data_IF_097201943606
#
_entry.id   IF_097201943606
#
_cell.length_a   1.000
_cell.length_b   1.000
_cell.length_c   1.000
_cell.angle_alpha   90.00
_cell.angle_beta   90.00
_cell.angle_gamma   90.00
#
_symmetry.space_group_name_H-M   'P 1'
#
loop_
_entity.id
_entity.type
_entity.pdbx_description
1 polymer ?
#
# COMPACT_ATOMS: atom_id res chain seq x y z
N UNK A 1 -20.24 -9.26 2.66
CA UNK A 1 -19.65 -9.86 2.42
C UNK A 1 -18.03 -9.36 2.64
N UNK A 2 -18.10 -8.17 2.52
CA UNK A 2 -16.65 -7.35 2.50
C UNK A 2 -16.07 -7.25 4.06
N UNK A 3 -16.89 -7.46 4.68
CA UNK A 3 -15.83 -7.05 6.16
C UNK A 3 -15.10 -8.53 6.59
N UNK A 4 -15.84 -9.67 6.26
CA UNK A 4 -15.28 -10.77 6.81
C UNK A 4 -13.76 -10.96 5.98
N UNK A 5 -13.34 -10.60 4.69
CA UNK A 5 -12.43 -10.31 3.78
C UNK A 5 -11.21 -9.27 4.24
N UNK A 6 -11.68 -8.25 4.89
CA UNK A 6 -10.24 -7.35 5.41
C UNK A 6 -10.27 -7.61 6.85
N UNK A 7 -11.31 -8.17 7.92
CA UNK A 7 -11.11 -8.89 9.05
C UNK A 7 -9.97 -9.62 9.27
N UNK A 8 -10.20 -10.55 7.99
CA UNK A 8 -8.59 -11.38 7.40
C UNK A 8 -7.29 -11.16 7.47
N UNK A 9 -7.39 -9.58 6.95
CA UNK A 9 -5.88 -9.01 6.70
C UNK A 9 -5.23 -8.48 7.54
N UNK A 10 -6.49 -7.48 8.79
CA UNK A 10 -5.56 -7.41 10.19
C UNK A 10 -5.56 -8.50 11.32
N UNK A 11 -6.35 -9.93 11.09
CA UNK A 11 -5.27 -11.08 11.64
C UNK A 11 -3.50 -10.94 11.41
N UNK A 12 -3.68 -11.28 9.78
CA UNK A 12 -2.21 -11.90 9.31
C UNK A 12 -0.59 -10.66 9.39
N UNK A 13 -1.04 -9.04 9.72
CA UNK A 13 -0.42 -8.65 9.41
C UNK A 13 1.09 -8.79 10.53
N UNK A 14 0.42 -9.26 11.59
CA UNK A 14 1.54 -9.45 12.92
C UNK A 14 1.96 -11.05 13.15
N UNK A 15 1.42 -11.75 11.95
CA UNK A 15 2.26 -13.38 12.15
C UNK A 15 2.99 -13.52 11.06
N UNK A 16 2.86 -13.33 9.92
CA UNK A 16 3.48 -13.72 8.59
C UNK A 16 3.54 -12.99 7.46
N UNK A 17 4.76 -12.72 6.92
CA UNK A 17 5.18 -11.74 6.07
C UNK A 17 4.44 -11.98 4.86
N UNK A 18 4.31 -11.08 4.14
CA UNK A 18 3.99 -11.05 2.91
C UNK A 18 2.78 -11.79 2.76
N UNK A 19 1.61 -10.49 1.92
CA UNK A 19 0.82 -10.91 1.55
C UNK A 19 1.04 -11.21 0.44
N UNK A 20 1.06 -12.25 -0.08
CA UNK A 20 1.02 -12.78 -1.28
C UNK A 20 -0.34 -12.10 -2.02
N UNK A 21 -0.26 -11.12 -2.83
CA UNK A 21 -1.12 -10.75 -3.71
C UNK A 21 -1.83 -11.50 -5.24
N UNK A 22 -2.54 -12.55 -4.03
CA UNK A 22 -3.13 -13.87 -4.72
C UNK A 22 -3.91 -12.73 -5.92
N UNK A 23 -4.08 -13.64 -6.88
CA UNK A 23 -5.03 -13.20 -8.40
C UNK A 23 -6.90 -13.28 -7.57
N UNK A 24 -6.56 -13.43 -6.87
CA UNK A 24 -7.88 -13.57 -5.78
C UNK A 24 -8.74 -12.10 -5.49
N UNK A 25 -7.47 -11.03 -5.84
CA UNK A 25 -8.44 -9.31 -5.14
C UNK A 25 -8.35 -9.01 -6.37
N UNK A 26 -9.25 -8.10 -6.38
CA UNK A 26 -9.26 -6.90 -7.51
C UNK A 26 -8.56 -5.68 -7.10
N UNK A 27 -8.54 -4.94 -8.31
CA UNK A 27 -6.94 -3.65 -8.03
C UNK A 27 -7.89 -2.36 -7.28
N UNK A 28 -8.78 -2.47 -6.85
CA UNK A 28 -9.85 -1.91 -5.98
C UNK A 28 -10.08 -2.32 -4.91
N UNK A 29 -9.73 -3.02 -4.32
CA UNK A 29 -10.00 -3.85 -2.99
C UNK A 29 -7.87 -4.32 -2.83
N UNK A 30 -7.29 -4.18 -3.67
CA UNK A 30 -6.20 -4.11 -3.71
C UNK A 30 -5.61 -2.93 -2.80
N UNK A 31 -6.15 -1.58 -3.48
CA UNK A 31 -5.88 -0.17 -3.68
C UNK A 31 -6.09 0.45 -2.18
N UNK A 32 -7.43 -0.34 -1.72
CA UNK A 32 -7.72 -0.16 -0.47
C UNK A 32 -7.39 -0.39 0.46
N UNK A 33 -6.63 -1.17 0.86
CA UNK A 33 -6.00 -2.20 1.65
C UNK A 33 -4.62 -1.25 1.97
N UNK A 34 -3.87 -1.17 0.78
CA UNK A 34 -2.56 -0.29 0.48
C UNK A 34 -2.75 1.10 0.82
N UNK A 35 -3.82 1.75 0.75
CA UNK A 35 -3.90 3.02 1.17
C UNK A 35 -4.47 3.14 2.83
N UNK A 36 -5.14 2.04 3.32
CA UNK A 36 -4.56 1.60 4.99
C UNK A 36 -3.47 1.45 5.27
N UNK A 37 -2.77 0.98 4.51
CA UNK A 37 -1.24 0.70 5.03
C UNK A 37 -0.30 2.13 5.14
N UNK A 38 -0.44 3.17 3.80
CA UNK A 38 -0.01 4.34 3.67
C UNK A 38 -1.01 5.24 4.68
N UNK A 39 -1.85 4.90 5.50
CA UNK A 39 -2.27 5.84 6.39
C UNK A 39 -1.58 5.47 7.90
N UNK A 40 -1.60 3.90 8.13
CA UNK A 40 -1.03 3.77 9.40
C UNK A 40 0.51 4.07 9.51
N UNK A 41 1.26 4.37 8.15
CA UNK A 41 2.54 4.74 8.18
C UNK A 41 2.78 6.16 8.43
N UNK A 42 1.90 7.05 7.76
CA UNK A 42 1.61 8.24 8.11
C UNK A 42 0.76 8.54 9.43
N UNK A 43 0.51 8.05 10.28
CA UNK A 43 -0.05 7.95 12.23
C UNK A 43 -1.25 8.63 11.46
N UNK A 44 -2.12 8.42 10.56
CA UNK A 44 -3.31 8.64 10.39
C UNK A 44 -3.42 9.82 9.75
N UNK A 45 -2.39 10.87 9.24
CA UNK A 45 -1.99 11.95 8.81
C UNK A 45 -3.02 12.38 7.74
N UNK A 46 -3.92 12.22 7.36
CA UNK A 46 -4.98 12.13 5.98
C UNK A 46 -3.72 12.94 4.76
N UNK A 47 -3.74 14.61 5.27
CA UNK A 47 -3.31 15.17 4.86
C UNK A 47 -2.13 15.10 3.97
N UNK A 48 -1.27 14.78 4.63
CA UNK A 48 0.27 13.74 4.70
C UNK A 48 0.28 13.15 3.32
N UNK A 49 -0.58 11.76 3.52
CA UNK A 49 -0.70 10.81 2.69
C UNK A 49 -0.97 10.90 1.69
N UNK A 50 -2.12 12.13 1.42
CA UNK A 50 -2.45 12.16 0.12
C UNK A 50 -1.75 13.15 -0.47
N UNK A 51 -1.01 14.05 0.04
CA UNK A 51 0.56 14.82 -0.76
C UNK A 51 1.11 13.91 -0.83
N UNK A 52 1.75 12.92 -0.18
CA UNK A 52 3.01 11.80 -0.77
C UNK A 52 2.06 11.23 -1.91
N UNK A 53 1.01 10.35 -2.06
CA UNK A 53 0.43 9.88 -2.93
C UNK A 53 0.26 10.80 -4.05
N UNK A 54 0.36 12.17 -4.59
CA UNK A 54 0.28 13.01 -5.27
C UNK A 54 1.48 13.48 -6.02
N UNK A 55 2.20 13.42 -5.08
CA UNK A 55 3.48 13.85 -5.32
C UNK A 55 4.29 12.64 -6.15
N UNK A 56 5.20 13.27 -7.34
CA UNK A 56 6.00 12.66 -8.47
C UNK A 56 7.03 12.29 -7.70
N UNK A 57 7.67 11.01 -7.01
CA UNK A 57 8.81 10.17 -6.78
C UNK A 57 9.62 9.95 -7.61
N UNK A 58 11.31 10.44 -8.17
CA UNK A 58 12.43 9.89 -8.38
C UNK A 58 12.34 8.19 -8.94
N UNK A 59 12.30 7.65 -7.32
CA UNK A 59 12.33 6.12 -7.14
C UNK A 59 11.15 5.49 -8.11
N UNK A 60 10.06 6.33 -8.43
CA UNK A 60 9.49 5.83 -9.22
C UNK A 60 9.42 5.94 -10.34
N UNK A 61 10.21 6.72 -11.20
CA UNK A 61 10.69 7.39 -12.72
C UNK A 61 9.33 8.60 -12.65
N UNK A 62 9.64 9.49 -12.10
CA UNK A 62 8.78 10.36 -11.63
C UNK A 62 7.34 10.49 -11.63
N UNK A 63 6.93 9.41 -11.26
CA UNK A 63 5.42 9.13 -11.43
C UNK A 63 5.06 8.97 -9.73
N UNK A 64 3.83 9.67 -9.81
CA UNK A 64 2.96 9.52 -8.28
C UNK A 64 2.70 7.98 -8.16
N UNK A 65 2.44 8.15 -6.71
CA UNK A 65 2.02 6.64 -5.88
C UNK A 65 0.81 6.57 -6.86
N UNK A 66 -0.28 7.29 -6.91
CA UNK A 66 -1.49 7.37 -6.66
C UNK A 66 -1.81 6.56 -8.34
N UNK A 67 -1.30 7.02 -9.19
CA UNK A 67 -1.13 6.41 -10.94
C UNK A 67 -0.53 5.08 -10.60
N UNK A 68 0.45 4.59 -9.76
CA UNK A 68 0.55 3.28 -9.93
C UNK A 68 -0.43 2.07 -9.20
N UNK A 69 -1.07 2.68 -7.74
CA UNK A 69 -2.07 1.92 -7.43
C UNK A 69 -3.46 1.67 -8.47
N UNK A 70 -3.48 1.81 -9.85
CA UNK A 70 -4.50 1.81 -10.81
C UNK A 70 -4.38 0.52 -11.67
N UNK A 71 -3.15 -0.37 -11.01
CA UNK A 71 -2.75 -1.77 -11.69
C UNK A 71 -2.33 -2.88 -10.21
N UNK A 72 -2.25 -3.76 -10.51
CA UNK A 72 -2.18 -4.94 -9.80
C UNK A 72 -0.52 -4.95 -8.99
N UNK A 73 0.11 -4.72 -10.57
CA UNK A 73 1.73 -4.63 -10.46
C UNK A 73 2.28 -3.52 -9.63
N UNK A 74 1.61 -2.10 -10.03
CA UNK A 74 2.03 -1.05 -9.42
C UNK A 74 1.24 -0.74 -7.85
N UNK A 75 0.58 -1.99 -7.38
CA UNK A 75 -0.27 -1.48 -6.33
C UNK A 75 1.18 -2.49 -4.97
N UNK A 76 1.65 -4.19 -6.07
CA UNK A 76 2.62 -4.25 -5.66
C UNK A 76 4.05 -3.96 -5.36
N UNK A 77 4.41 -2.85 -6.38
CA UNK A 77 5.10 -1.97 -6.18
C UNK A 77 5.40 -0.98 -4.86
N UNK A 78 4.15 -0.28 -5.09
CA UNK A 78 4.30 0.38 -3.67
C UNK A 78 4.05 -0.09 -2.43
N UNK A 79 3.69 -1.37 -2.24
CA UNK A 79 3.64 -2.18 -0.74
C UNK A 79 5.17 -2.42 -0.67
N UNK A 80 5.70 -2.72 -1.58
CA UNK A 80 7.35 -2.91 -1.15
C UNK A 80 8.25 -1.87 -0.85
N UNK A 81 7.78 -0.72 -1.78
CA UNK A 81 8.71 0.81 -1.38
C UNK A 81 7.85 1.06 -0.01
N UNK A 82 6.83 0.85 0.42
CA UNK A 82 6.19 1.16 2.42
C UNK A 82 6.93 -0.09 2.72
N UNK A 83 7.06 -1.24 2.89
CA UNK A 83 7.66 -2.07 3.86
C UNK A 83 9.12 -1.58 3.63
N UNK A 84 9.76 -1.35 2.71
CA UNK A 84 11.46 -0.90 2.85
C UNK A 84 11.34 0.19 3.57
N UNK A 85 10.60 1.36 3.60
CA UNK A 85 10.74 2.54 4.44
C UNK A 85 10.35 2.66 5.38
N UNK A 86 9.39 1.19 5.87
CA UNK A 86 8.86 0.64 7.53
C UNK A 86 10.23 0.27 8.22
N UNK A 87 11.11 -0.61 7.51
CA UNK A 87 12.02 -1.51 7.87
C UNK A 87 13.37 0.00 7.62
N UNK A 88 13.18 0.94 7.77
CA UNK A 88 14.22 1.76 7.51
C UNK A 88 15.17 1.85 6.42
N UNK A 89 15.37 1.18 5.43
CA UNK A 89 15.77 0.63 4.74
C UNK A 89 15.78 1.47 3.32
N UNK A 90 15.31 2.71 3.45
CA UNK A 90 15.17 3.94 2.66
C UNK A 90 15.52 5.40 3.28
N UNK A 91 16.94 5.56 2.63
CA UNK A 91 17.63 6.85 2.92
C UNK A 91 17.97 7.66 1.49
#
# INVERSE_FOLDING_TARGET
MLAARADHAKLVWKSEGAFDLTEEYTVAELRDLVYREILELFEGDRTAAEKWLSSPLKILGDRSPASLLETKAGVQKIRNLLRKWGEGAVS
#
